data_IF_369012114601
#
_entry.id   IF_369012114601
#
_cell.length_a   1.000
_cell.length_b   1.000
_cell.length_c   1.000
_cell.angle_alpha   90.00
_cell.angle_beta   90.00
_cell.angle_gamma   90.00
#
_symmetry.space_group_name_H-M   'P 1'
#
loop_
_entity.id
_entity.type
_entity.pdbx_description
1 polymer ?
#
# COMPACT_ATOMS: atom_id res chain seq x y z
N UNK A 1 -10.67 7.98 4.70
CA UNK A 1 -9.61 9.07 4.08
C UNK A 1 -8.30 8.21 4.90
N UNK A 2 -7.40 7.64 4.01
CA UNK A 2 -6.28 7.69 4.20
C UNK A 2 -5.46 8.74 4.71
N UNK A 3 -4.89 8.65 5.78
CA UNK A 3 -4.27 9.11 6.97
C UNK A 3 -2.92 8.76 6.04
N UNK A 4 -1.85 10.02 5.45
CA UNK A 4 -0.88 10.40 4.59
C UNK A 4 0.05 9.69 5.54
N UNK A 5 1.05 9.32 5.52
CA UNK A 5 2.51 9.29 6.37
C UNK A 5 2.62 10.78 6.59
N UNK A 6 2.50 11.10 8.32
CA UNK A 6 3.03 12.37 8.28
C UNK A 6 4.82 12.83 7.82
N UNK A 7 4.95 13.71 7.13
CA UNK A 7 6.41 14.21 7.09
C UNK A 7 7.19 14.12 8.38
N UNK A 8 8.20 13.08 8.23
CA UNK A 8 9.05 13.25 9.40
C UNK A 8 8.79 11.95 10.68
N UNK A 9 7.69 11.13 10.01
CA UNK A 9 6.73 9.71 10.82
C UNK A 9 8.53 9.18 10.93
N UNK A 10 8.56 8.56 11.92
CA UNK A 10 10.07 7.25 12.22
C UNK A 10 9.52 6.12 11.95
N UNK A 11 10.26 5.29 11.40
CA UNK A 11 10.15 3.99 10.11
C UNK A 11 11.24 3.18 10.99
N UNK A 12 10.42 1.87 11.26
CA UNK A 12 11.34 0.82 11.51
C UNK A 12 11.15 0.19 10.14
N UNK A 13 12.48 -0.63 9.00
CA UNK A 13 12.03 -0.84 8.59
C UNK A 13 12.24 -2.93 8.62
N UNK A 14 11.62 -3.60 8.32
CA UNK A 14 11.90 -4.81 8.04
C UNK A 14 11.80 -5.33 6.43
N UNK A 15 12.81 -6.08 6.55
CA UNK A 15 13.41 -6.87 5.17
C UNK A 15 13.21 -8.46 5.62
N UNK A 16 12.17 -8.96 5.09
CA UNK A 16 11.79 -10.14 5.12
C UNK A 16 12.98 -10.67 3.75
N UNK A 17 13.66 -12.11 3.93
CA UNK A 17 14.13 -12.58 3.33
C UNK A 17 14.16 -14.00 3.34
N UNK A 18 14.21 -14.45 1.82
CA UNK A 18 14.54 -16.13 2.04
C UNK A 18 16.26 -16.58 1.51
N UNK A 19 16.87 -17.27 2.49
CA UNK A 19 18.41 -17.83 2.03
C UNK A 19 19.27 -16.29 2.02
N UNK A 20 19.76 -16.03 1.69
CA UNK A 20 21.22 -14.87 1.81
C UNK A 20 20.29 -13.60 1.63
N UNK A 21 20.49 -12.75 2.45
CA UNK A 21 20.20 -11.42 2.00
C UNK A 21 20.81 -10.46 1.22
N UNK A 22 20.42 -9.21 0.52
CA UNK A 22 20.74 -9.14 -0.78
C UNK A 22 20.93 -7.90 0.04
N UNK A 23 22.28 -6.77 -0.06
CA UNK A 23 22.58 -5.82 0.57
C UNK A 23 21.64 -4.66 -0.08
N UNK A 24 21.96 -4.53 -1.61
CA UNK A 24 21.00 -3.46 -2.44
C UNK A 24 19.43 -3.46 -2.51
N UNK A 25 19.03 -4.60 -2.39
CA UNK A 25 17.53 -4.99 -1.77
C UNK A 25 17.08 -4.34 -0.46
N UNK A 26 17.98 -3.77 0.42
CA UNK A 26 18.25 -3.18 1.73
C UNK A 26 18.20 -1.56 1.28
N UNK A 27 19.42 -1.78 0.58
CA UNK A 27 19.82 -0.24 0.58
C UNK A 27 18.01 0.73 -0.38
N UNK A 28 17.92 -0.15 -1.57
CA UNK A 28 16.51 0.23 -2.79
C UNK A 28 15.45 0.46 -1.67
N UNK A 29 15.15 -0.05 -0.74
CA UNK A 29 14.00 -0.05 0.64
C UNK A 29 14.33 1.34 1.39
N UNK A 30 15.55 1.30 1.94
CA UNK A 30 15.35 2.82 2.37
C UNK A 30 15.50 3.78 1.76
N UNK A 31 15.97 3.75 0.48
CA UNK A 31 15.51 4.77 -0.52
C UNK A 31 13.97 5.13 -0.22
N UNK A 32 13.00 3.96 -0.39
CA UNK A 32 11.85 3.90 -0.72
C UNK A 32 11.15 4.95 0.26
N UNK A 33 11.87 3.99 1.17
CA UNK A 33 10.89 4.80 2.47
C UNK A 33 11.49 6.30 2.67
N UNK A 34 12.76 6.65 2.38
CA UNK A 34 13.67 8.26 2.57
C UNK A 34 12.32 8.95 1.65
N UNK A 35 12.54 8.39 0.13
CA UNK A 35 11.77 8.97 -0.77
C UNK A 35 10.28 9.21 -0.59
N UNK A 36 9.21 8.45 0.52
CA UNK A 36 8.07 8.92 1.19
C UNK A 36 7.81 9.84 2.07
N UNK A 37 9.12 10.67 2.95
CA UNK A 37 9.81 11.23 4.03
C UNK A 37 9.61 10.57 5.25
N UNK A 38 9.89 9.27 4.96
CA UNK A 38 10.07 8.87 5.98
C UNK A 38 11.35 8.46 6.94
N UNK A 39 11.91 8.81 8.33
CA UNK A 39 13.03 8.98 9.15
C UNK A 39 13.03 7.59 9.33
N UNK A 40 14.57 6.88 8.70
CA UNK A 40 14.71 5.63 9.15
C UNK A 40 15.26 5.58 10.88
N UNK A 41 14.35 4.96 11.63
CA UNK A 41 14.91 4.81 13.00
C UNK A 41 15.77 3.27 13.26
N UNK A 42 14.68 2.66 12.65
CA UNK A 42 16.10 1.03 13.08
C UNK A 42 15.86 0.36 11.60
N UNK A 43 16.37 -1.10 11.48
CA UNK A 43 16.30 -2.02 10.24
C UNK A 43 16.75 -3.48 11.09
N UNK A 44 15.31 -4.40 10.66
CA UNK A 44 15.48 -5.42 11.01
C UNK A 44 15.80 -6.19 9.64
N UNK A 45 16.35 -7.14 9.55
CA UNK A 45 16.37 -8.66 8.67
C UNK A 45 15.45 -9.80 9.33
N UNK A 46 14.83 -10.45 8.66
CA UNK A 46 13.67 -11.25 8.97
C UNK A 46 14.19 -12.21 7.59
N UNK A 47 14.92 -13.41 8.72
CA UNK A 47 14.98 -15.06 7.66
C UNK A 47 13.96 -15.47 7.97
N UNK A 48 12.95 -15.88 6.30
CA UNK A 48 11.92 -16.72 6.22
C UNK A 48 12.36 -17.99 6.51
N UNK A 49 12.26 -19.25 6.88
CA UNK A 49 12.38 -20.70 5.91
C UNK A 49 10.86 -20.67 5.42
N UNK A 50 9.58 -20.34 6.36
CA UNK A 50 8.29 -21.11 6.07
C UNK A 50 7.54 -19.37 6.40
N UNK A 51 6.89 -18.69 5.69
CA UNK A 51 6.41 -17.47 5.88
C UNK A 51 5.22 -18.05 6.29
N UNK A 52 4.95 -17.37 7.63
CA UNK A 52 3.63 -17.62 8.40
C UNK A 52 2.34 -17.12 7.70
N UNK A 53 1.47 -17.94 7.56
CA UNK A 53 0.00 -17.70 6.82
C UNK A 53 -0.45 -16.38 7.62
N UNK A 54 -0.76 -15.56 8.74
CA UNK A 54 -0.98 -15.30 10.06
C UNK A 54 -0.49 -14.04 9.92
N UNK A 55 1.54 -13.57 9.81
CA UNK A 55 1.83 -12.13 9.92
C UNK A 55 3.00 -12.30 8.92
N UNK A 56 3.17 -13.32 8.15
CA UNK A 56 4.39 -13.29 6.92
C UNK A 56 5.70 -13.87 8.27
N UNK A 57 5.89 -13.55 9.68
CA UNK A 57 7.06 -13.54 10.33
C UNK A 57 6.22 -14.29 11.29
N UNK A 58 7.74 -15.43 11.69
CA UNK A 58 7.56 -15.80 13.10
C UNK A 58 7.09 -14.67 14.47
N UNK A 59 6.96 -15.68 15.33
CA UNK A 59 6.29 -14.95 16.32
C UNK A 59 7.17 -14.19 17.42
N UNK A 60 8.28 -15.18 17.82
CA UNK A 60 9.89 -14.60 18.33
C UNK A 60 10.55 -13.40 17.88
N UNK A 61 10.38 -13.77 16.03
CA UNK A 61 11.25 -12.26 15.55
C UNK A 61 10.42 -11.82 15.17
N UNK A 62 8.68 -11.21 15.88
CA UNK A 62 8.05 -10.09 16.02
C UNK A 62 8.05 -9.99 17.52
N UNK A 63 8.61 -10.36 18.35
CA UNK A 63 8.84 -9.96 19.74
C UNK A 63 9.91 -8.86 19.57
N UNK A 64 10.82 -9.88 18.64
CA UNK A 64 12.38 -8.89 18.68
C UNK A 64 12.03 -7.17 18.10
N UNK A 65 11.17 -7.30 16.77
CA UNK A 65 11.02 -6.31 16.00
C UNK A 65 9.54 -5.08 17.27
N UNK A 66 9.16 -5.62 18.00
CA UNK A 66 7.94 -4.57 18.96
C UNK A 66 9.51 -4.34 19.64
N UNK A 67 10.41 -4.92 20.45
CA UNK A 67 11.16 -4.56 21.30
C UNK A 67 12.33 -3.71 20.75
N UNK A 68 12.50 -3.59 19.42
CA UNK A 68 13.26 -2.57 18.39
C UNK A 68 12.41 -1.35 17.98
N UNK A 69 10.69 -1.88 17.96
CA UNK A 69 10.14 -0.47 17.69
C UNK A 69 10.38 0.19 18.95
N UNK A 70 10.27 0.22 19.80
CA UNK A 70 9.78 0.87 21.06
C UNK A 70 11.29 0.92 21.47
N UNK A 71 12.01 0.79 21.08
CA UNK A 71 13.84 1.43 22.09
C UNK A 71 14.22 2.30 21.17
N UNK A 72 13.70 2.37 19.46
CA UNK A 72 13.56 3.43 18.68
C UNK A 72 13.16 4.16 18.40
N UNK A 73 11.54 4.47 19.13
CA UNK A 73 10.75 5.43 19.08
C UNK A 73 9.73 5.27 17.67
N UNK A 74 10.09 4.08 17.02
CA UNK A 74 9.54 4.07 15.73
C UNK A 74 7.96 4.19 15.88
N UNK A 75 7.35 5.10 15.05
CA UNK A 75 5.72 5.41 14.55
C UNK A 75 5.09 4.60 13.75
N UNK A 76 5.62 4.16 12.68
CA UNK A 76 5.62 3.17 11.77
C UNK A 76 6.71 1.66 11.40
N UNK A 77 5.56 1.27 10.67
CA UNK A 77 6.66 -0.03 10.38
C UNK A 77 6.43 -0.24 8.84
N UNK A 78 7.67 -0.02 8.40
CA UNK A 78 7.66 -0.63 6.69
C UNK A 78 8.02 -2.12 6.08
N UNK A 79 7.53 -2.73 6.09
CA UNK A 79 7.49 -3.98 5.46
C UNK A 79 7.88 -4.22 3.85
N UNK A 80 9.17 -4.60 3.44
CA UNK A 80 9.85 -4.96 2.62
C UNK A 80 9.10 -6.06 1.61
N UNK A 81 7.82 -6.40 1.68
CA UNK A 81 7.27 -7.38 1.11
C UNK A 81 5.56 -6.99 0.97
N UNK A 82 4.92 -7.91 0.21
CA UNK A 82 3.49 -7.25 -0.20
C UNK A 82 2.79 -8.23 1.25
N UNK A 83 1.94 -7.55 1.73
CA UNK A 83 1.31 -8.30 2.93
C UNK A 83 -0.13 -8.82 2.23
N UNK A 84 -0.91 -9.81 2.87
CA UNK A 84 -2.03 -9.63 2.96
C UNK A 84 -2.73 -9.03 3.91
N UNK A 85 -4.10 -8.47 3.89
CA UNK A 85 -4.46 -7.91 4.68
C UNK A 85 -5.11 -8.00 5.87
N UNK A 86 -5.11 -9.73 6.04
CA UNK A 86 -4.84 -10.16 7.19
C UNK A 86 -3.59 -10.32 7.85
N UNK A 87 -2.61 -10.20 7.38
CA UNK A 87 -0.93 -10.22 8.07
C UNK A 87 -0.75 -9.50 8.41
N UNK A 88 -1.24 -7.83 7.45
CA UNK A 88 -0.93 -6.33 7.77
C UNK A 88 -1.82 -6.15 9.20
N UNK A 89 -3.47 -6.45 9.46
CA UNK A 89 -3.97 -6.43 10.31
C UNK A 89 -3.46 -7.03 11.51
N UNK A 90 -2.51 -8.08 11.20
CA UNK A 90 -2.28 -8.66 12.64
C UNK A 90 -1.13 -8.40 13.10
N UNK A 91 -0.41 -7.92 12.44
CA UNK A 91 1.02 -7.21 12.29
C UNK A 91 0.69 -5.63 13.43
N UNK A 92 -0.60 -4.87 12.99
CA UNK A 92 -0.88 -3.58 13.63
C UNK A 92 -1.20 -4.08 14.64
N UNK A 93 -1.97 -5.09 14.70
CA UNK A 93 -2.67 -5.35 16.09
C UNK A 93 -1.56 -6.04 17.18
N UNK A 94 -0.67 -6.37 16.67
CA UNK A 94 0.82 -7.06 17.36
C UNK A 94 1.76 -5.99 18.30
N UNK A 95 1.95 -5.19 17.18
CA UNK A 95 3.38 -4.26 17.09
C UNK A 95 2.41 -2.93 17.53
N UNK A 96 1.24 -2.71 17.95
CA UNK A 96 0.41 -1.88 18.56
C UNK A 96 1.07 -0.46 17.09
N UNK A 97 1.20 -0.50 16.26
CA UNK A 97 1.75 0.67 15.33
C UNK A 97 1.14 0.47 13.48
N UNK A 98 1.63 1.12 12.96
CA UNK A 98 0.73 1.31 11.70
C UNK A 98 1.47 0.41 10.73
N UNK A 99 1.11 -0.60 10.18
CA UNK A 99 2.11 -1.53 9.16
C UNK A 99 2.06 -1.10 7.66
N UNK A 100 2.64 -0.86 6.71
CA UNK A 100 2.61 -0.05 5.67
C UNK A 100 3.32 -0.76 4.68
N UNK A 101 3.09 -2.01 3.96
CA UNK A 101 3.95 -2.84 3.08
C UNK A 101 4.30 -2.21 1.70
N UNK A 102 5.30 -2.97 0.99
CA UNK A 102 6.19 -2.33 -0.17
C UNK A 102 5.01 -1.38 -0.76
N UNK A 103 4.04 -2.22 -1.34
CA UNK A 103 2.57 -1.88 -2.24
C UNK A 103 2.09 -0.93 -1.77
N UNK A 104 1.84 -0.42 -0.35
CA UNK A 104 1.41 0.28 -0.13
C UNK A 104 2.48 2.51 -0.15
N UNK A 105 3.46 1.73 0.36
CA UNK A 105 4.61 2.27 0.39
C UNK A 105 5.06 3.24 -1.18
N UNK A 106 4.80 2.40 -2.60
CA UNK A 106 5.43 3.05 -3.51
C UNK A 106 4.29 3.36 -4.23
N UNK A 107 2.89 3.59 -3.75
CA UNK A 107 1.62 4.21 -4.05
C UNK A 107 1.33 5.55 -3.18
N UNK A 108 1.92 5.04 -2.08
CA UNK A 108 2.37 6.62 -1.62
C UNK A 108 3.18 7.94 -2.06
N UNK A 109 4.30 7.47 -2.67
CA UNK A 109 5.75 8.00 -3.11
C UNK A 109 5.24 8.62 -4.46
N UNK A 110 3.69 7.16 -5.62
CA UNK A 110 3.43 7.79 -6.43
C UNK A 110 2.38 9.00 -6.30
N UNK A 111 1.65 9.29 -5.11
CA UNK A 111 0.58 10.02 -4.73
C UNK A 111 1.31 11.77 -4.75
N UNK A 112 2.60 10.86 -4.05
CA UNK A 112 3.17 12.28 -3.87
C UNK A 112 4.07 13.37 -4.98
N UNK A 113 4.20 12.25 -5.74
CA UNK A 113 5.26 12.54 -7.28
C UNK A 113 4.40 12.81 -8.25
N UNK A 114 2.98 12.43 -8.20
CA UNK A 114 1.63 12.76 -10.09
C UNK A 114 1.70 13.71 -10.02
N UNK A 115 2.01 15.03 -10.77
CA UNK A 115 2.06 16.35 -10.94
C UNK A 115 0.85 15.98 -11.91
N UNK A 116 0.49 15.30 -12.79
CA UNK A 116 -0.33 15.23 -14.16
C UNK A 116 -1.22 15.23 -13.76
N UNK A 117 -2.19 15.82 -14.51
CA UNK A 117 -4.20 15.05 -14.00
C UNK A 117 -4.17 13.72 -14.06
N UNK A 118 -3.89 13.11 -15.21
CA UNK A 118 -3.79 11.40 -15.92
C UNK A 118 -3.20 10.81 -14.54
N UNK A 119 -2.13 11.49 -14.32
CA UNK A 119 -1.37 10.14 -13.50
C UNK A 119 -2.02 10.43 -12.15
N UNK A 120 -2.61 11.84 -11.40
CA UNK A 120 -3.16 11.83 -9.96
C UNK A 120 -4.77 10.79 -10.11
N UNK A 121 -4.99 10.77 -11.62
CA UNK A 121 -6.32 9.73 -11.80
C UNK A 121 -5.92 8.41 -11.66
N UNK A 122 -4.70 7.90 -12.51
CA UNK A 122 -4.05 6.89 -12.43
C UNK A 122 -3.61 6.37 -11.13
N UNK A 123 -3.01 7.05 -9.56
CA UNK A 123 -2.66 6.76 -8.25
C UNK A 123 -3.78 6.70 -7.60
N UNK A 124 -4.48 7.47 -7.40
CA UNK A 124 -6.16 7.66 -7.49
C UNK A 124 -6.63 6.15 -7.39
N UNK A 125 -6.87 5.73 -8.45
CA UNK A 125 -7.44 4.00 -8.91
C UNK A 125 -6.60 3.30 -8.13
N UNK A 126 -5.68 3.37 -8.29
CA UNK A 126 -4.60 2.48 -7.69
C UNK A 126 -4.66 2.32 -6.36
N UNK A 127 -4.71 3.82 -5.51
CA UNK A 127 -4.64 3.69 -3.96
C UNK A 127 -6.43 2.66 -3.69
N UNK A 128 -7.41 2.80 -4.65
CA UNK A 128 -8.70 2.73 -4.01
C UNK A 128 -8.80 1.36 -4.16
N UNK A 129 -8.13 0.52 -5.49
CA UNK A 129 -7.88 -0.86 -5.67
C UNK A 129 -7.57 -1.35 -4.32
N UNK A 130 -6.48 -1.19 -4.24
CA UNK A 130 -5.40 -1.22 -3.19
C UNK A 130 -6.91 -0.96 -1.55
N UNK A 131 -6.94 -0.50 -1.35
CA UNK A 131 -7.58 -0.02 0.01
C UNK A 131 -9.00 -1.03 -0.44
N UNK A 132 -9.75 -1.32 -1.56
CA UNK A 132 -10.99 -2.21 -1.43
C UNK A 132 -10.70 -3.70 -1.37
N UNK A 133 -9.00 -4.05 -1.84
CA UNK A 133 -8.95 -5.66 -1.11
C UNK A 133 -8.46 -5.39 0.33
N UNK A 134 -8.50 -4.40 0.76
CA UNK A 134 -8.33 -4.38 2.48
C UNK A 134 -9.72 -4.46 2.96
N UNK A 135 -10.06 -3.60 2.70
CA UNK A 135 -11.90 -3.36 2.81
C UNK A 135 -12.38 -4.82 3.44
N UNK A 136 -12.62 -5.63 2.16
CA UNK A 136 -13.27 -6.96 1.88
C UNK A 136 -12.86 -8.20 2.95
N UNK A 137 -11.55 -8.01 3.48
CA UNK A 137 -10.96 -9.35 4.19
C UNK A 137 -11.16 -8.25 5.35
N UNK A 138 -11.17 -7.22 5.99
CA UNK A 138 -10.60 -6.61 7.07
C UNK A 138 -11.67 -7.06 8.20
N UNK A 139 -12.92 -7.57 7.34
CA UNK A 139 -13.99 -7.52 8.42
C UNK A 139 -15.21 -8.93 8.63
N UNK A 140 -14.75 -9.81 7.66
CA UNK A 140 -15.17 -11.27 7.69
C UNK A 140 -14.54 -11.88 9.21
N UNK A 141 -13.58 -10.97 10.11
CA UNK A 141 -13.35 -11.80 11.29
C UNK A 141 -14.41 -11.15 12.61
N UNK A 142 -15.19 -9.61 12.32
CA UNK A 142 -15.74 -9.07 12.74
C UNK A 142 -17.02 -9.70 13.15
N UNK A 143 -17.24 -10.38 11.88
CA UNK A 143 -18.79 -10.67 11.76
C UNK A 143 -18.86 -11.83 12.28
N UNK A 144 -18.03 -12.84 12.60
CA UNK A 144 -17.43 -14.15 12.99
C UNK A 144 -17.40 -14.03 14.57
N UNK A 145 -17.12 -13.10 14.96
CA UNK A 145 -17.38 -12.25 16.74
C UNK A 145 -18.70 -12.28 17.05
N UNK A 146 -19.24 -11.69 16.03
CA UNK A 146 -21.04 -11.32 16.50
C UNK A 146 -21.78 -12.53 16.04
N UNK A 147 -21.46 -13.65 15.89
CA UNK A 147 -22.70 -14.96 15.46
C UNK A 147 -22.84 -15.30 16.46
N UNK A 148 -24.06 -14.26 17.06
CA UNK A 148 -24.74 -15.30 18.13
C UNK A 148 -26.30 -14.46 18.57
N UNK A 149 -26.81 -13.92 17.26
CA UNK A 149 -28.54 -13.41 16.95
C UNK A 149 -28.69 -13.66 15.65
N UNK A 150 -29.58 -14.62 16.10
CA UNK A 150 -30.78 -15.04 14.80
C UNK A 150 -31.15 -13.63 14.94
N UNK A 151 -31.52 -12.55 13.40
CA UNK A 151 -32.05 -11.63 13.12
C UNK A 151 -32.12 -10.40 12.88
N UNK A 152 -31.16 -9.96 13.41
CA UNK A 152 -30.22 -8.07 14.12
C UNK A 152 -29.07 -8.33 13.08
N UNK A 153 -29.29 -8.08 12.21
CA UNK A 153 -28.25 -6.89 10.91
C UNK A 153 -28.22 -5.71 12.10
N UNK A 154 -26.38 -5.73 12.42
CA UNK A 154 -26.06 -4.62 13.00
C UNK A 154 -26.30 -3.13 12.10
N UNK A 155 -26.09 -2.17 12.93
CA UNK A 155 -25.62 -0.81 11.99
C UNK A 155 -24.16 -1.15 11.41
N UNK A 156 -23.12 -2.06 11.63
CA UNK A 156 -22.14 -1.78 10.94
C UNK A 156 -21.79 -2.30 10.03
N UNK A 157 -23.01 -3.71 9.92
CA UNK A 157 -22.93 -4.13 8.08
C UNK A 157 -23.72 -3.25 7.37
N UNK A 158 -24.39 -2.04 7.74
CA UNK A 158 -25.40 -1.66 6.51
C UNK A 158 -23.67 -0.68 6.55
N UNK A 159 -23.08 -0.18 6.65
CA UNK A 159 -21.99 0.77 7.00
C UNK A 159 -21.02 0.46 5.67
N UNK A 160 -20.63 -0.76 6.30
CA UNK A 160 -19.64 -1.35 5.41
C UNK A 160 -20.07 -1.46 3.90
N UNK A 161 -21.50 -2.11 3.99
CA UNK A 161 -21.57 -2.19 2.31
C UNK A 161 -22.10 -0.58 1.58
N UNK A 162 -22.17 0.06 2.59
CA UNK A 162 -22.22 0.81 2.29
C UNK A 162 -21.20 2.04 1.82
N UNK A 163 -20.00 2.22 2.77
CA UNK A 163 -18.62 2.24 2.30
C UNK A 163 -17.71 1.69 0.71
N UNK A 164 -18.23 0.32 1.44
CA UNK A 164 -17.73 -0.38 -0.16
C UNK A 164 -18.61 0.31 -1.43
N UNK A 165 -19.91 0.30 -1.66
CA UNK A 165 -20.35 0.54 -3.07
C UNK A 165 -20.18 2.01 -2.85
N UNK A 166 -19.47 3.08 -2.14
CA UNK A 166 -19.13 4.08 -2.54
C UNK A 166 -17.88 3.95 -3.07
N UNK A 167 -17.19 3.09 -2.55
CA UNK A 167 -15.34 3.32 -3.21
C UNK A 167 -15.74 2.59 -4.56
N UNK A 168 -16.27 1.30 -4.74
CA UNK A 168 -16.54 0.67 -5.93
C UNK A 168 -17.41 2.12 -6.74
N UNK A 169 -18.39 2.94 -6.68
CA UNK A 169 -18.63 4.23 -7.66
C UNK A 169 -17.50 4.87 -7.86
N UNK A 170 -16.52 5.10 -6.98
CA UNK A 170 -15.27 6.11 -7.26
C UNK A 170 -14.50 5.60 -8.26
N UNK A 171 -14.37 3.83 -7.92
CA UNK A 171 -13.50 3.75 -8.97
C UNK A 171 -14.13 3.50 -10.21
N UNK A 172 -15.29 3.32 -10.43
CA UNK A 172 -16.31 3.03 -11.26
C UNK A 172 -15.66 4.61 -12.55
N UNK A 173 -16.00 5.88 -11.36
CA UNK A 173 -15.75 7.16 -11.97
C UNK A 173 -14.28 7.28 -12.48
N UNK A 174 -13.96 7.08 -11.61
CA UNK A 174 -12.25 7.26 -12.24
C UNK A 174 -12.09 6.72 -13.37
N UNK A 175 -12.05 5.48 -13.66
CA UNK A 175 -12.10 4.27 -14.57
C UNK A 175 -12.81 5.23 -16.35
N UNK A 176 -14.17 5.98 -15.77
CA UNK A 176 -14.77 6.71 -16.68
C UNK A 176 -13.89 7.92 -17.11
N UNK A 177 -13.40 8.16 -16.82
CA UNK A 177 -12.32 9.58 -16.59
C UNK A 177 -11.48 9.65 -17.65
N UNK A 178 -10.95 8.18 -17.11
CA UNK A 178 -9.45 7.36 -17.65
C UNK A 178 -9.47 7.50 -19.09
N UNK A 179 -10.68 6.70 -19.27
CA UNK A 179 -10.87 6.45 -20.80
C UNK A 179 -11.06 7.46 -21.68
N UNK A 180 -12.02 8.52 -21.34
CA UNK A 180 -12.14 10.02 -21.69
C UNK A 180 -11.04 10.82 -22.35
N UNK A 181 -9.80 10.35 -21.43
CA UNK A 181 -8.54 11.12 -21.19
C UNK A 181 -7.54 9.99 -22.78
N UNK A 182 -8.16 8.89 -22.64
CA UNK A 182 -6.96 8.13 -23.45
C UNK A 182 -7.89 8.25 -25.19
N UNK A 183 -9.04 8.53 -25.29
CA UNK A 183 -10.22 8.71 -26.25
C UNK A 183 -9.05 10.35 -26.43
N UNK A 184 -8.85 11.05 -25.78
CA UNK A 184 -8.20 13.00 -26.24
C UNK A 184 -6.94 12.49 -26.70
N UNK A 185 -6.22 11.37 -26.01
CA UNK A 185 -4.46 11.02 -26.38
C UNK A 185 -4.40 10.45 -27.75
N UNK A 186 -5.53 10.10 -27.67
CA UNK A 186 -5.42 9.05 -29.26
C UNK A 186 -6.00 9.73 -30.09
N UNK A 187 -6.77 11.26 -30.25
CA UNK A 187 -7.35 11.83 -31.07
C UNK A 187 -6.04 12.88 -31.44
N UNK A 188 -5.22 13.37 -30.46
CA UNK A 188 -4.49 14.29 -30.58
C UNK A 188 -2.93 13.15 -31.19
N UNK A 189 -3.26 11.87 -30.79
CA UNK A 189 -1.73 11.26 -31.44
C UNK A 189 -2.05 11.41 -33.20
N UNK A 190 -2.99 10.91 -33.61
CA UNK A 190 -3.74 10.57 -34.77
C UNK A 190 -3.40 12.43 -35.72
N UNK A 191 -3.56 13.29 -35.32
CA UNK A 191 -2.93 14.42 -35.88
C UNK A 191 -1.53 14.75 -35.94
N UNK A 192 -1.32 14.24 -34.75
CA UNK A 192 0.71 14.17 -35.11
C UNK A 192 1.03 13.08 -36.27
N UNK A 193 0.05 11.78 -36.21
CA UNK A 193 0.63 11.20 -37.32
C UNK A 193 0.27 11.49 -38.90
N UNK A 194 -0.83 12.33 -38.96
CA UNK A 194 -0.97 12.84 -40.00
C UNK A 194 0.28 13.75 -40.80
N UNK A 195 0.85 14.48 -39.70
CA UNK A 195 1.69 15.18 -39.65
C UNK A 195 3.05 14.78 -40.24
N UNK A 196 3.60 13.51 -40.30
CA UNK A 196 4.33 13.08 -41.24
C UNK A 196 5.88 13.76 -40.80
N UNK A 197 5.81 14.29 -39.22
CA UNK A 197 6.71 14.77 -38.79
C UNK A 197 7.66 13.08 -38.09
N UNK A 198 9.29 13.46 -38.04
CA UNK A 198 9.58 12.23 -37.61
C UNK A 198 9.53 12.62 -36.00
N UNK A 199 9.38 11.81 -35.51
CA UNK A 199 9.43 11.46 -33.90
C UNK A 199 10.15 10.73 -33.21
N UNK A 200 11.02 11.77 -32.63
CA UNK A 200 12.02 11.25 -31.63
C UNK A 200 11.73 11.15 -30.20
N UNK A 201 11.67 9.68 -29.37
CA UNK A 201 11.25 9.59 -27.90
C UNK A 201 12.96 9.71 -27.59
N UNK A 202 12.70 10.74 -26.09
CA UNK A 202 14.39 10.31 -25.65
C UNK A 202 13.89 9.13 -24.49
N UNK A 203 15.07 8.35 -24.47
CA UNK A 203 14.63 7.08 -22.95
C UNK A 203 16.26 6.99 -21.98
N UNK A 204 16.22 7.76 -21.04
CA UNK A 204 16.92 7.22 -20.44
C UNK A 204 16.38 7.09 -18.71
N UNK A 205 17.10 6.57 -18.12
CA UNK A 205 17.46 6.65 -16.77
C UNK A 205 17.22 7.92 -15.89
N UNK A 206 16.01 8.24 -15.06
CA UNK A 206 15.96 9.56 -14.23
C UNK A 206 16.01 9.34 -12.86
#
# INVERSE_FOLDING_TARGET
MFDRSKKGEHALLIQPHFGKLEDDVLEEFGDLARSAGASIAATITARLDRPNPSTLIGSGKLDEIKAAADASGADLILVNHALSPGQERNLERFLERRVIDRTGLILDIFAQRAHSHEGKLQVELAQLRHLATRLVRGWTHLERQRGGSIGLRGPGETQLETDRRLLQKRVEQLQKRLEKVEVQRTQMRRARVRSELPRVALVGYT
#
